data_IF_511675706022
#
_entry.id   IF_511675706022
#
_cell.length_a   1.000
_cell.length_b   1.000
_cell.length_c   1.000
_cell.angle_alpha   90.00
_cell.angle_beta   90.00
_cell.angle_gamma   90.00
#
_symmetry.space_group_name_H-M   'P 1'
#
loop_
_entity.id
_entity.type
_entity.pdbx_description
1 polymer ?
#
# COMPACT_ATOMS: atom_id res chain seq x y z
N UNK A 1 -8.70 14.32 9.33
CA UNK A 1 -9.64 12.56 9.43
C UNK A 1 -10.06 12.09 8.06
N UNK A 2 -9.39 10.93 7.72
CA UNK A 2 -9.42 9.98 6.15
C UNK A 2 -8.46 9.37 5.99
N UNK A 3 -7.79 8.47 6.91
CA UNK A 3 -7.39 7.43 6.39
C UNK A 3 -7.08 5.76 6.86
N UNK A 4 -7.85 5.67 8.01
CA UNK A 4 -8.52 4.78 8.72
C UNK A 4 -9.57 3.58 7.64
N UNK A 5 -9.97 4.00 6.48
CA UNK A 5 -10.68 3.28 5.92
C UNK A 5 -10.38 3.68 4.18
N UNK A 6 -9.49 3.84 3.57
CA UNK A 6 -9.23 3.87 2.15
C UNK A 6 -10.52 3.15 1.54
N UNK A 7 -11.22 3.28 0.12
CA UNK A 7 -12.13 2.37 -0.54
C UNK A 7 -11.06 1.09 -0.77
N UNK A 8 -10.21 1.01 -1.03
CA UNK A 8 -9.35 0.13 -1.47
C UNK A 8 -8.95 -1.03 -0.27
N UNK A 9 -8.81 -0.47 0.95
CA UNK A 9 -9.16 -1.44 2.04
C UNK A 9 -10.50 -2.23 2.13
N UNK A 10 -11.27 -1.41 1.81
CA UNK A 10 -12.97 -2.03 2.08
C UNK A 10 -13.46 -2.88 1.15
N UNK A 11 -12.78 -2.96 -0.41
CA UNK A 11 -12.82 -3.99 -1.43
C UNK A 11 -11.78 -4.92 -1.06
N UNK A 12 -10.94 -4.49 -0.77
CA UNK A 12 -10.15 -5.90 -0.50
C UNK A 12 -10.28 -7.09 0.65
N UNK A 13 -10.68 -6.37 1.54
CA UNK A 13 -11.79 -7.24 2.55
C UNK A 13 -13.34 -7.97 2.44
N UNK A 14 -13.88 -7.22 1.42
CA UNK A 14 -15.04 -7.20 0.75
C UNK A 14 -14.76 -8.90 0.40
N UNK A 15 -13.40 -8.68 -0.92
CA UNK A 15 -13.20 -9.86 -2.19
C UNK A 15 -12.87 -10.91 -0.84
N UNK A 16 -11.66 -11.12 0.07
CA UNK A 16 -11.46 -11.55 0.96
C UNK A 16 -12.64 -12.33 1.42
N UNK A 17 -13.72 -11.84 2.23
CA UNK A 17 -14.53 -12.29 2.50
C UNK A 17 -15.44 -13.07 1.78
N UNK A 18 -15.29 -13.16 0.61
CA UNK A 18 -16.30 -14.30 -0.70
C UNK A 18 -15.46 -15.33 -0.92
N UNK A 19 -14.30 -15.81 -0.31
CA UNK A 19 -13.50 -16.62 -0.69
C UNK A 19 -12.22 -16.30 -1.82
N UNK A 20 -12.10 -14.72 -2.29
CA UNK A 20 -11.03 -14.52 -3.00
C UNK A 20 -9.44 -14.60 -2.05
N UNK A 21 -8.01 -14.68 -2.61
CA UNK A 21 -7.03 -14.70 -2.65
C UNK A 21 -6.64 -12.78 -2.65
N UNK A 22 -6.22 -12.22 -1.98
CA UNK A 22 -6.17 -11.20 -2.12
C UNK A 22 -4.90 -10.65 -1.80
N UNK A 23 -4.13 -10.07 -2.39
CA UNK A 23 -2.75 -9.01 -1.97
C UNK A 23 -2.91 -7.67 -2.17
N UNK A 24 -2.81 -6.83 -0.90
CA UNK A 24 -3.23 -5.60 -0.28
C UNK A 24 -1.59 -4.86 -0.71
N UNK A 25 -1.32 -4.08 -2.04
CA UNK A 25 0.32 -3.89 -1.88
C UNK A 25 -0.10 -2.41 -1.25
N UNK A 26 1.22 -1.82 -0.61
CA UNK A 26 1.58 -0.46 -0.03
C UNK A 26 2.64 -0.64 0.44
N UNK A 27 3.29 1.20 1.48
CA UNK A 27 4.10 1.23 2.05
C UNK A 27 4.33 0.68 3.43
N UNK A 28 5.38 0.24 4.34
CA UNK A 28 5.09 -0.12 5.45
C UNK A 28 4.47 1.14 6.56
N UNK A 29 4.87 2.10 6.62
CA UNK A 29 3.81 3.18 7.41
C UNK A 29 2.75 3.40 7.09
N UNK A 30 1.89 2.75 5.58
CA UNK A 30 0.91 3.29 4.93
C UNK A 30 -0.13 1.65 5.67
N UNK A 31 0.87 0.71 5.24
CA UNK A 31 0.38 -0.31 5.98
C UNK A 31 -0.06 -0.67 7.85
N UNK A 32 1.02 0.41 8.28
CA UNK A 32 1.22 0.32 9.81
C UNK A 32 -0.50 1.08 10.67
N UNK A 33 -0.45 2.09 9.35
CA UNK A 33 -1.98 3.20 9.48
C UNK A 33 -3.09 2.04 9.54
N UNK A 34 -3.07 0.36 8.85
CA UNK A 34 -4.45 -0.04 8.57
C UNK A 34 -4.72 -0.66 9.68
N UNK A 35 -6.16 -0.36 9.81
CA UNK A 35 -7.12 -1.48 10.67
C UNK A 35 -6.63 -2.79 10.72
N UNK A 36 -6.44 -3.30 11.94
CA UNK A 36 -5.60 -5.00 11.99
C UNK A 36 -7.26 -5.73 11.28
N UNK A 37 -6.39 -7.05 10.31
CA UNK A 37 -6.32 -7.73 9.49
C UNK A 37 -7.53 -8.43 10.29
N UNK A 38 -8.98 -8.94 10.27
CA UNK A 38 -9.23 -9.82 11.35
C UNK A 38 -8.71 -11.35 11.04
N UNK A 39 -8.83 -11.95 12.19
CA UNK A 39 -8.07 -13.21 11.82
C UNK A 39 -8.31 -14.40 10.85
N UNK A 40 -9.91 -14.17 10.82
CA UNK A 40 -10.41 -15.18 10.07
C UNK A 40 -10.29 -14.65 8.80
N UNK A 41 -9.97 -13.59 8.05
CA UNK A 41 -9.51 -13.66 6.90
C UNK A 41 -7.97 -13.11 6.33
N UNK A 42 -6.95 -13.60 7.56
CA UNK A 42 -5.70 -13.60 7.28
C UNK A 42 -5.44 -14.41 6.31
N UNK A 43 -6.06 -15.94 5.72
CA UNK A 43 -5.28 -16.69 5.00
C UNK A 43 -5.50 -16.07 3.70
N UNK A 44 -6.58 -15.22 3.36
CA UNK A 44 -7.19 -15.04 2.37
C UNK A 44 -6.86 -13.19 1.92
N UNK A 45 -5.83 -12.54 2.55
CA UNK A 45 -5.71 -11.11 2.77
C UNK A 45 -4.18 -10.66 3.00
N UNK A 46 -3.39 -11.07 1.97
CA UNK A 46 -1.62 -10.90 2.16
C UNK A 46 -1.43 -9.00 1.91
N UNK A 47 -0.91 -8.60 2.97
CA UNK A 47 0.04 -6.92 3.19
C UNK A 47 0.82 -6.91 2.74
N UNK A 48 1.24 -6.75 1.47
CA UNK A 48 2.41 -6.86 0.83
C UNK A 48 3.08 -5.15 0.59
N UNK A 49 4.32 -5.06 1.77
CA UNK A 49 4.61 -4.10 1.70
C UNK A 49 6.04 -3.70 1.03
N UNK A 50 6.04 -2.46 0.29
CA UNK A 50 7.42 -1.84 -0.87
C UNK A 50 7.93 -0.83 -0.19
N UNK A 51 9.04 -0.67 0.50
CA UNK A 51 9.61 0.49 0.94
C UNK A 51 9.97 1.52 -0.21
N UNK A 52 8.90 2.75 0.35
CA UNK A 52 9.34 4.12 -0.30
C UNK A 52 10.05 4.48 -0.83
N UNK A 53 11.05 4.41 -1.84
CA UNK A 53 12.37 4.94 -1.87
C UNK A 53 12.55 6.46 -1.83
N UNK A 54 13.11 6.77 -0.93
CA UNK A 54 13.69 8.16 -0.57
C UNK A 54 14.16 8.81 -1.82
N UNK A 55 13.75 10.17 -1.30
CA UNK A 55 13.80 11.37 -3.12
C UNK A 55 14.23 12.53 -2.00
N UNK A 56 14.81 13.20 -3.02
CA UNK A 56 15.35 14.92 -2.74
C UNK A 56 14.07 15.31 -2.60
N UNK A 57 13.73 16.32 -1.21
CA UNK A 57 12.72 16.80 -0.40
C UNK A 57 11.63 15.81 0.28
N UNK A 58 11.99 14.86 0.04
CA UNK A 58 10.72 13.29 0.73
C UNK A 58 11.51 13.86 1.96
N UNK A 59 10.18 14.77 3.11
CA UNK A 59 10.37 14.14 4.53
C UNK A 59 10.52 12.74 4.98
N UNK A 60 11.32 12.04 5.98
CA UNK A 60 11.13 10.93 6.76
C UNK A 60 10.13 10.19 6.92
N UNK A 61 9.40 9.05 6.51
CA UNK A 61 8.69 8.46 6.66
C UNK A 61 7.02 9.38 5.97
N UNK A 62 7.27 10.01 5.21
CA UNK A 62 5.99 10.62 4.22
C UNK A 62 5.72 9.83 3.34
N UNK A 63 4.50 8.82 3.65
CA UNK A 63 4.20 7.95 2.58
C UNK A 63 2.76 8.40 2.29
N UNK A 64 2.02 9.14 3.01
CA UNK A 64 1.00 9.25 2.53
C UNK A 64 0.33 11.14 2.34
N UNK A 65 -0.37 11.60 1.64
CA UNK A 65 -0.61 12.70 1.37
C UNK A 65 -0.62 13.41 2.39
N UNK A 66 -1.25 12.65 3.43
CA UNK A 66 -1.48 13.81 4.48
C UNK A 66 0.20 14.38 5.14
N UNK A 67 0.97 13.37 4.95
CA UNK A 67 2.45 13.93 5.45
C UNK A 67 3.07 14.90 4.87
N UNK A 68 2.90 15.63 4.15
CA UNK A 68 3.33 16.43 2.92
C UNK A 68 2.17 17.58 3.00
N UNK A 69 2.79 19.05 2.77
CA UNK A 69 1.85 19.81 1.95
C UNK A 69 1.62 19.70 0.35
N UNK A 70 0.55 20.44 0.47
CA UNK A 70 0.06 20.21 -1.25
C UNK A 70 0.71 20.51 -2.36
N UNK A 71 1.26 21.48 -2.17
CA UNK A 71 2.12 22.20 -2.97
C UNK A 71 3.81 20.96 -3.26
N UNK A 72 3.86 20.60 -2.30
CA UNK A 72 5.14 19.42 -2.25
C UNK A 72 4.39 17.80 -2.53
N UNK A 73 3.01 17.70 -3.27
CA UNK A 73 2.40 16.32 -3.27
C UNK A 73 3.42 15.72 -4.55
N UNK A 74 3.65 16.36 -5.12
CA UNK A 74 4.44 15.88 -6.45
C UNK A 74 5.92 15.25 -6.39
N UNK A 75 6.69 15.47 -4.70
CA UNK A 75 7.94 14.87 -4.06
C UNK A 75 7.61 12.90 -3.84
N UNK A 76 6.25 12.93 -3.21
CA UNK A 76 5.52 11.97 -3.29
C UNK A 76 5.81 11.08 -4.21
N UNK A 77 4.55 11.65 -5.41
CA UNK A 77 4.58 10.68 -6.43
C UNK A 77 6.04 10.43 -6.94
N UNK A 78 6.65 11.47 -6.98
CA UNK A 78 8.21 10.84 -7.62
C UNK A 78 8.51 9.96 -6.77
N UNK A 79 8.73 9.46 -5.74
CA UNK A 79 8.82 8.48 -4.75
C UNK A 79 7.83 6.98 -4.73
N UNK A 80 6.86 7.56 -5.19
CA UNK A 80 6.06 6.07 -5.66
C UNK A 80 6.38 5.98 -7.32
N UNK A 81 6.66 6.52 -8.14
CA UNK A 81 7.38 5.94 -9.73
C UNK A 81 8.24 4.97 -9.35
N UNK A 82 8.72 5.09 -8.44
CA UNK A 82 10.24 4.77 -7.92
C UNK A 82 9.74 2.96 -7.96
N UNK A 83 8.39 2.84 -7.41
CA UNK A 83 7.86 1.52 -7.37
C UNK A 83 7.69 0.88 -8.62
N UNK A 84 7.94 1.36 -9.67
CA UNK A 84 7.24 0.28 -10.79
C UNK A 84 7.78 -0.82 -11.32
N UNK A 85 9.23 -0.32 -10.91
CA UNK A 85 9.94 -1.97 -11.17
C UNK A 85 9.62 -2.96 -10.20
N UNK A 86 9.70 -2.75 -8.70
CA UNK A 86 9.59 -4.00 -8.09
C UNK A 86 8.37 -3.96 -7.63
N UNK A 87 7.19 -3.46 -8.23
CA UNK A 87 6.11 -4.11 -8.45
C UNK A 87 6.19 -5.06 -9.68
N UNK A 88 6.38 -4.20 -11.06
CA UNK A 88 6.08 -5.42 -11.95
C UNK A 88 6.70 -6.48 -11.94
N UNK A 89 8.24 -7.17 -10.89
CA UNK A 89 8.70 -8.10 -10.62
C UNK A 89 8.02 -8.49 -9.55
N UNK A 90 7.03 -8.57 -8.72
CA UNK A 90 6.35 -9.16 -7.91
C UNK A 90 5.37 -9.60 -8.48
N UNK A 91 4.47 -8.61 -9.87
CA UNK A 91 3.46 -9.52 -10.65
C UNK A 91 3.86 -10.19 -11.53
N UNK A 92 5.15 -10.06 -12.23
CA UNK A 92 4.98 -11.43 -12.84
C UNK A 92 5.44 -12.85 -12.31
N UNK A 93 6.26 -12.94 -11.24
CA UNK A 93 6.38 -13.64 -9.93
C UNK A 93 5.09 -14.52 -9.36
N UNK A 94 3.86 -13.59 -8.86
CA UNK A 94 3.16 -13.88 -8.56
C UNK A 94 1.69 -14.51 -9.55
N UNK A 95 2.04 -14.35 -11.12
CA UNK A 95 1.59 -14.85 -11.95
C UNK A 95 1.86 -16.66 -12.79
N UNK A 96 3.04 -16.67 -11.49
CA UNK A 96 3.50 -18.17 -11.70
C UNK A 96 2.72 -18.84 -10.89
N UNK A 97 1.62 -18.99 -9.89
CA UNK A 97 1.00 -19.75 -8.66
C UNK A 97 -0.69 -19.67 -9.85
#
# INVERSE_FOLDING_TARGET
MLCVWSPHTIIAKRLAQKGHHISFISTPGNIHRLPKVPQHLAPLLDLVSFPLPQVEGLPPNAEAGNDIAAEDLYILVKAYDGLQEPISEFLEISALD
#
